data_IF_353235852587
#
_entry.id   IF_353235852587
#
_cell.length_a   1.000
_cell.length_b   1.000
_cell.length_c   1.000
_cell.angle_alpha   90.00
_cell.angle_beta   90.00
_cell.angle_gamma   90.00
#
_symmetry.space_group_name_H-M   'P 1'
#
loop_
_entity.id
_entity.type
_entity.pdbx_description
1 polymer ?
#
# COMPACT_ATOMS: atom_id res chain seq x y z
N UNK A 1 18.34 1.10 -25.83
CA UNK A 1 19.58 1.60 -25.05
C UNK A 1 19.76 3.66 -24.84
N UNK A 2 19.21 3.95 -26.13
CA UNK A 2 19.10 5.55 -25.89
C UNK A 2 18.30 6.00 -25.44
N UNK A 3 16.84 5.89 -25.35
CA UNK A 3 15.67 6.41 -24.54
C UNK A 3 15.90 6.08 -23.20
N UNK A 4 16.83 5.49 -22.49
CA UNK A 4 16.56 5.19 -20.96
C UNK A 4 17.31 5.96 -20.26
N UNK A 5 18.80 6.14 -21.00
CA UNK A 5 19.79 7.37 -20.99
C UNK A 5 19.59 8.95 -21.06
N UNK A 6 18.41 8.80 -22.15
CA UNK A 6 17.54 10.33 -22.29
C UNK A 6 16.87 10.20 -21.09
N UNK A 7 16.37 9.60 -20.91
CA UNK A 7 14.72 9.72 -19.72
C UNK A 7 15.95 9.80 -18.66
N UNK A 8 17.31 8.97 -17.91
CA UNK A 8 18.10 9.41 -16.98
C UNK A 8 18.31 10.88 -16.69
N UNK A 9 18.81 11.37 -18.08
CA UNK A 9 19.40 12.21 -17.67
C UNK A 9 18.36 13.87 -17.82
N UNK A 10 16.99 13.22 -17.85
CA UNK A 10 16.16 14.06 -17.69
C UNK A 10 15.71 14.24 -17.11
N UNK A 11 15.55 12.90 -15.71
CA UNK A 11 15.74 12.99 -14.52
C UNK A 11 16.37 13.24 -13.32
N UNK A 12 18.02 13.48 -13.66
CA UNK A 12 18.96 13.95 -13.24
C UNK A 12 19.26 15.53 -13.06
N UNK A 13 17.81 16.59 -13.33
CA UNK A 13 17.65 17.83 -12.69
C UNK A 13 17.72 17.81 -11.35
N UNK A 14 18.68 19.24 -10.97
CA UNK A 14 18.63 19.42 -9.55
C UNK A 14 17.08 19.86 -9.18
N UNK A 15 16.79 19.68 -8.19
CA UNK A 15 15.58 19.93 -7.60
C UNK A 15 14.17 19.23 -8.40
N UNK A 16 14.24 18.48 -8.72
CA UNK A 16 13.34 17.30 -9.40
C UNK A 16 12.06 16.73 -8.67
N UNK A 17 10.69 17.64 -8.88
CA UNK A 17 9.58 17.03 -7.55
C UNK A 17 9.67 15.56 -7.65
N UNK A 18 10.73 14.76 -7.03
CA UNK A 18 10.23 13.46 -6.59
C UNK A 18 8.90 13.36 -5.90
N UNK A 19 8.58 13.68 -4.76
CA UNK A 19 7.29 13.50 -4.50
C UNK A 19 6.13 13.45 -4.74
N UNK A 20 5.99 14.64 -5.50
CA UNK A 20 4.66 15.07 -6.57
C UNK A 20 4.82 13.69 -7.76
N UNK A 21 6.01 13.56 -8.26
CA UNK A 21 6.37 12.11 -9.15
C UNK A 21 5.47 10.78 -8.36
N UNK A 22 5.94 10.74 -7.25
CA UNK A 22 5.33 9.36 -6.49
C UNK A 22 4.41 9.31 -6.26
N UNK A 23 3.80 10.21 -5.66
CA UNK A 23 2.40 10.79 -5.39
C UNK A 23 1.42 10.72 -6.64
N UNK A 24 1.56 11.01 -7.57
CA UNK A 24 1.04 10.86 -8.69
C UNK A 24 0.91 9.76 -9.77
N UNK A 25 2.17 8.86 -9.48
CA UNK A 25 2.10 7.85 -10.14
C UNK A 25 1.57 6.43 -8.86
N UNK A 26 1.41 6.66 -7.50
CA UNK A 26 0.40 5.88 -6.16
C UNK A 26 -0.50 6.23 -6.65
N UNK A 27 -1.26 7.71 -7.13
CA UNK A 27 -2.98 7.79 -7.29
C UNK A 27 -3.41 7.24 -8.83
N UNK A 28 -2.21 7.04 -9.61
CA UNK A 28 -2.95 6.76 -10.96
C UNK A 28 -3.02 5.23 -10.83
N UNK A 29 -1.62 4.25 -10.14
CA UNK A 29 -2.14 3.03 -9.47
C UNK A 29 -3.17 2.38 -8.95
N UNK A 30 -3.74 3.09 -8.01
CA UNK A 30 -4.70 3.01 -6.83
C UNK A 30 -6.03 3.18 -7.49
N UNK A 31 -6.48 4.40 -9.14
CA UNK A 31 -7.25 4.04 -9.18
C UNK A 31 -7.69 3.25 -10.47
N UNK A 32 -6.57 3.14 -11.24
CA UNK A 32 -6.51 1.53 -12.17
C UNK A 32 -6.48 0.34 -11.32
N UNK A 33 -6.32 -0.10 -9.99
CA UNK A 33 -6.82 -0.69 -9.35
C UNK A 33 -8.32 -0.78 -8.75
N UNK A 34 -8.62 0.42 -8.28
CA UNK A 34 -9.79 0.70 -8.15
C UNK A 34 -10.73 0.13 -9.16
N UNK A 35 -10.41 0.71 -10.38
CA UNK A 35 -11.56 0.76 -11.45
C UNK A 35 -11.30 -0.84 -11.92
N UNK A 36 -10.37 -1.79 -11.75
CA UNK A 36 -10.38 -3.06 -12.18
C UNK A 36 -11.22 -3.93 -10.99
N UNK A 37 -10.85 -3.40 -9.57
CA UNK A 37 -11.63 -3.91 -8.50
C UNK A 37 -13.35 -3.61 -8.63
N UNK A 38 -13.46 -2.47 -9.28
CA UNK A 38 -15.20 -2.40 -9.90
C UNK A 38 -15.38 -2.68 -10.72
N UNK A 39 -14.84 -3.44 -11.79
CA UNK A 39 -15.34 -3.66 -12.79
C UNK A 39 -15.45 -5.48 -12.54
N UNK A 40 -14.75 -6.18 -11.56
CA UNK A 40 -14.67 -7.01 -11.18
C UNK A 40 -16.11 -7.36 -10.15
N UNK A 41 -16.42 -6.45 -9.29
CA UNK A 41 -17.92 -5.98 -8.82
C UNK A 41 -18.77 -5.83 -9.13
N UNK A 42 -19.24 -5.59 -10.32
CA UNK A 42 -19.81 -5.72 -11.67
C UNK A 42 -20.10 -7.28 -11.61
N UNK A 43 -19.00 -7.85 -11.88
CA UNK A 43 -19.21 -9.39 -12.20
C UNK A 43 -19.76 -10.47 -11.29
N UNK A 44 -19.59 -9.54 -10.10
CA UNK A 44 -20.28 -10.30 -8.76
C UNK A 44 -21.76 -10.44 -8.39
N UNK A 45 -22.24 -9.29 -9.36
CA UNK A 45 -23.52 -8.96 -9.17
C UNK A 45 -24.56 -9.24 -9.85
N UNK A 46 -23.79 -10.87 -10.80
CA UNK A 46 -24.55 -11.86 -11.71
C UNK A 46 -25.19 -12.96 -10.97
N UNK A 47 -26.37 -12.86 -11.13
CA UNK A 47 -27.28 -14.40 -10.58
C UNK A 47 -27.22 -15.65 -10.68
N UNK A 48 -27.10 -15.05 -12.23
CA UNK A 48 -27.03 -16.38 -13.00
C UNK A 48 -24.89 -17.40 -12.68
N UNK A 49 -25.71 -19.04 -12.41
CA UNK A 49 -24.32 -19.44 -12.60
C UNK A 49 -23.98 -19.50 -14.28
N UNK A 50 -22.41 -19.65 -14.39
CA UNK A 50 -22.02 -20.07 -15.36
C UNK A 50 -22.64 -20.93 -16.08
N UNK A 51 -22.58 -21.70 -17.02
CA UNK A 51 -23.08 -22.68 -18.18
C UNK A 51 -21.99 -23.86 -18.00
N UNK A 52 -20.91 -23.74 -17.80
CA UNK A 52 -19.72 -24.32 -17.31
C UNK A 52 -19.73 -24.91 -15.81
N UNK A 53 -20.30 -24.18 -14.93
CA UNK A 53 -20.46 -24.56 -13.77
C UNK A 53 -21.63 -25.19 -12.70
N UNK A 54 -23.15 -25.24 -14.02
CA UNK A 54 -24.23 -25.26 -13.90
C UNK A 54 -24.30 -27.13 -13.31
N UNK A 55 -23.51 -27.65 -13.60
CA UNK A 55 -23.22 -29.03 -13.10
C UNK A 55 -23.05 -29.58 -11.68
N UNK A 56 -22.01 -28.56 -11.45
CA UNK A 56 -20.78 -28.67 -10.50
C UNK A 56 -21.52 -28.40 -9.16
N UNK A 57 -21.78 -27.31 -9.25
CA UNK A 57 -22.10 -26.03 -8.23
C UNK A 57 -23.82 -25.86 -8.18
N UNK A 58 -24.41 -26.06 -6.63
CA UNK A 58 -25.69 -25.73 -6.36
C UNK A 58 -25.83 -24.37 -6.48
N UNK A 59 -27.40 -23.89 -6.96
CA UNK A 59 -27.63 -22.43 -6.89
C UNK A 59 -27.18 -21.56 -5.22
N UNK A 60 -27.73 -22.38 -4.74
CA UNK A 60 -27.79 -21.85 -3.25
C UNK A 60 -26.12 -22.00 -2.50
N UNK A 61 -24.78 -22.52 -2.87
CA UNK A 61 -23.65 -22.39 -2.97
C UNK A 61 -22.94 -20.92 -4.26
N UNK A 62 -23.75 -21.11 -4.67
CA UNK A 62 -23.43 -20.14 -5.57
C UNK A 62 -23.69 -18.64 -5.39
N UNK A 63 -25.19 -18.96 -4.87
CA UNK A 63 -25.41 -17.39 -3.94
C UNK A 63 -24.67 -16.91 -2.32
N UNK A 64 -24.25 -18.19 -1.79
CA UNK A 64 -23.67 -17.58 -0.74
C UNK A 64 -21.86 -17.30 -1.09
N UNK A 65 -21.47 -17.63 -2.21
CA UNK A 65 -19.80 -17.74 -2.20
C UNK A 65 -20.25 -15.99 -3.19
N UNK A 66 -21.37 -15.53 -3.84
CA UNK A 66 -21.10 -14.01 -4.63
C UNK A 66 -21.61 -13.24 -3.54
N UNK A 67 -22.59 -13.40 -2.52
CA UNK A 67 -22.84 -12.44 -1.43
C UNK A 67 -21.11 -12.30 -0.43
N UNK A 68 -20.89 -13.42 -0.01
CA UNK A 68 -19.26 -13.44 0.30
C UNK A 68 -18.34 -12.48 -0.66
N UNK A 69 -18.48 -12.57 -2.10
CA UNK A 69 -17.42 -11.75 -2.43
C UNK A 69 -17.57 -10.48 -2.62
N UNK A 70 -19.01 -10.26 -2.65
CA UNK A 70 -19.38 -8.74 -2.72
C UNK A 70 -19.40 -8.06 -1.76
N UNK A 71 -19.09 -8.66 -0.19
CA UNK A 71 -19.02 -8.42 0.99
C UNK A 71 -17.15 -8.43 0.97
N UNK A 72 -16.89 -8.91 0.55
CA UNK A 72 -15.16 -9.22 0.49
C UNK A 72 -14.48 -7.56 -0.63
N UNK A 73 -15.35 -7.60 -1.57
CA UNK A 73 -15.15 -6.60 -2.72
C UNK A 73 -14.71 -5.27 -1.64
N UNK A 74 -16.30 -4.87 -0.59
CA UNK A 74 -16.61 -3.75 -0.10
C UNK A 74 -15.40 -3.42 0.49
N UNK A 75 -15.15 -4.61 1.34
CA UNK A 75 -13.92 -4.34 2.78
C UNK A 75 -12.71 -3.80 1.81
N UNK A 76 -12.78 -4.67 0.48
CA UNK A 76 -11.50 -4.09 -0.20
C UNK A 76 -11.28 -2.69 -0.58
N UNK A 77 -12.65 -2.16 -1.15
CA UNK A 77 -12.51 -0.89 -1.53
C UNK A 77 -11.92 -0.26 0.07
N UNK A 78 -12.83 -0.14 0.79
CA UNK A 78 -12.45 0.38 1.98
C UNK A 78 -11.01 0.63 2.81
N UNK A 79 -10.43 -0.68 2.63
CA UNK A 79 -9.28 -1.07 3.70
C UNK A 79 -8.00 -0.49 2.09
N UNK A 80 -8.34 -0.76 0.88
CA UNK A 80 -7.77 0.06 -0.03
C UNK A 80 -7.61 1.22 -0.11
N UNK A 81 -8.44 2.43 0.07
CA UNK A 81 -8.73 3.82 0.33
C UNK A 81 -7.90 4.15 1.80
N UNK A 82 -8.15 3.24 2.66
CA UNK A 82 -7.31 3.81 3.98
C UNK A 82 -5.95 3.60 3.76
N UNK A 83 -5.84 2.55 3.47
CA UNK A 83 -4.01 2.23 2.91
C UNK A 83 -3.47 3.79 1.82
N UNK A 84 -4.43 3.97 0.56
CA UNK A 84 -3.89 4.36 0.40
C UNK A 84 -3.92 6.18 0.88
N UNK A 85 -4.83 6.77 1.54
CA UNK A 85 -4.54 8.15 2.52
C UNK A 85 -3.40 8.08 3.36
N UNK A 86 -2.79 6.65 4.07
CA UNK A 86 -1.81 6.33 4.92
C UNK A 86 -0.80 6.32 4.09
N UNK A 87 -0.44 5.90 3.20
CA UNK A 87 0.63 6.15 2.38
C UNK A 87 0.60 7.85 1.69
N UNK A 88 -0.28 7.71 1.18
CA UNK A 88 -0.07 9.70 0.74
C UNK A 88 0.32 10.68 2.08
N UNK A 89 -0.07 10.38 3.08
CA UNK A 89 -0.29 10.67 4.67
C UNK A 89 1.23 10.60 5.03
N UNK A 90 2.02 9.64 4.71
CA UNK A 90 3.83 9.19 5.27
C UNK A 90 4.57 10.05 4.13
N UNK A 91 4.00 9.92 2.94
CA UNK A 91 4.83 10.99 2.02
C UNK A 91 4.89 12.22 2.36
N UNK A 92 3.42 12.60 2.08
CA UNK A 92 2.92 14.24 2.34
C UNK A 92 3.91 14.77 3.53
N UNK A 93 3.43 14.20 4.63
CA UNK A 93 3.87 15.12 6.33
C UNK A 93 5.56 14.60 6.17
N UNK A 94 6.54 13.82 5.51
CA UNK A 94 7.09 12.75 5.53
C UNK A 94 7.46 12.26 7.48
N UNK A 95 7.11 11.56 7.46
CA UNK A 95 6.49 10.55 8.41
C UNK A 95 8.12 9.87 8.51
N UNK A 96 8.61 9.58 7.74
CA UNK A 96 9.92 8.82 7.48
C UNK A 96 10.85 9.53 8.15
N UNK A 97 11.37 10.28 7.59
CA UNK A 97 12.24 11.43 8.45
C UNK A 97 12.06 11.40 9.75
N UNK A 98 11.08 12.06 10.20
CA UNK A 98 10.31 11.97 11.37
C UNK A 98 10.84 10.79 12.74
N UNK A 99 10.17 10.02 11.57
CA UNK A 99 10.37 8.53 12.78
C UNK A 99 11.92 8.35 12.73
N UNK A 100 12.71 8.44 11.94
CA UNK A 100 14.37 8.25 11.77
C UNK A 100 15.00 9.19 13.18
N UNK A 101 14.59 10.58 13.09
CA UNK A 101 14.62 11.72 13.80
C UNK A 101 14.60 11.20 15.71
N UNK A 102 13.61 10.35 15.50
CA UNK A 102 12.83 9.78 17.49
C UNK A 102 14.13 8.78 17.18
N UNK A 103 13.60 7.50 16.38
CA UNK A 103 14.79 6.32 17.03
C UNK A 103 16.26 6.94 16.75
N UNK A 104 16.50 8.02 16.38
CA UNK A 104 17.72 8.39 16.83
C UNK A 104 18.01 8.94 17.88
N UNK A 105 17.04 9.72 18.75
CA UNK A 105 17.25 9.86 20.10
C UNK A 105 16.91 8.90 21.22
N UNK A 106 15.68 8.11 20.63
CA UNK A 106 15.93 7.11 21.66
C UNK A 106 17.38 5.90 21.36
N UNK A 107 18.11 5.90 20.79
CA UNK A 107 19.17 5.48 20.46
C UNK A 107 20.26 5.82 20.83
N UNK A 108 20.12 7.09 21.20
CA UNK A 108 21.16 7.99 21.85
C UNK A 108 21.26 8.25 23.17
N UNK A 109 20.04 7.93 23.66
CA UNK A 109 19.41 8.35 25.22
C UNK A 109 19.34 6.84 25.73
N UNK A 110 18.93 5.61 25.02
CA UNK A 110 19.05 4.31 25.95
C UNK A 110 20.03 2.91 25.66
N UNK A 111 20.71 3.41 24.17
CA UNK A 111 21.67 2.43 23.86
C UNK A 111 23.10 2.71 24.54
N UNK A 112 23.68 1.97 24.41
CA UNK A 112 25.40 1.89 25.11
C UNK A 112 25.63 2.54 24.25
N UNK A 113 27.30 3.28 24.11
CA UNK A 113 27.89 3.68 23.53
C UNK A 113 28.18 2.51 21.97
N UNK A 114 28.65 1.39 22.73
CA UNK A 114 29.09 0.32 21.46
C UNK A 114 28.06 -0.10 20.24
N UNK A 115 26.59 0.28 20.82
CA UNK A 115 25.12 0.21 19.99
C UNK A 115 24.77 2.09 19.47
N UNK A 116 25.95 2.12 19.19
CA UNK A 116 25.66 3.96 18.67
C UNK A 116 25.61 4.26 16.97
N UNK A 117 25.62 2.90 16.40
CA UNK A 117 26.12 2.74 14.95
C UNK A 117 24.91 2.78 14.34
N UNK A 118 25.56 3.17 12.80
CA UNK A 118 23.84 3.78 11.87
C UNK A 118 23.03 2.08 11.53
N UNK A 119 24.01 0.97 11.71
CA UNK A 119 23.24 -0.54 11.51
C UNK A 119 21.92 -0.65 12.72
N UNK A 120 22.37 0.09 14.41
CA UNK A 120 21.45 -0.18 15.01
C UNK A 120 20.79 1.02 14.99
N UNK A 121 20.47 2.20 14.77
CA UNK A 121 19.58 3.25 14.63
C UNK A 121 18.29 2.53 13.27
N UNK A 122 19.20 1.94 11.78
CA UNK A 122 18.36 1.36 10.91
C UNK A 122 17.64 -0.01 11.72
N UNK A 123 17.97 -0.86 12.58
CA UNK A 123 17.20 -1.78 13.16
C UNK A 123 16.16 -1.50 13.91
N UNK A 124 16.52 -0.26 14.64
CA UNK A 124 15.64 0.31 15.56
C UNK A 124 14.56 0.89 15.14
N UNK A 125 14.56 1.92 13.77
CA UNK A 125 13.45 2.05 13.09
C UNK A 125 13.05 1.56 11.90
N UNK A 126 13.61 0.13 11.55
CA UNK A 126 12.39 -0.39 10.80
C UNK A 126 11.75 -1.25 12.09
N UNK A 127 11.75 -1.31 13.29
CA UNK A 127 11.09 -1.94 14.17
C UNK A 127 10.10 -1.78 14.73
N UNK A 128 10.46 0.05 14.95
CA UNK A 128 9.25 0.95 15.31
C UNK A 128 8.43 0.92 14.17
N UNK A 129 8.96 1.40 13.20
CA UNK A 129 8.27 0.98 11.42
C UNK A 129 6.80 -0.04 11.79
N UNK A 130 7.46 -1.45 11.65
CA UNK A 130 6.92 -2.50 12.12
C UNK A 130 5.98 -2.52 12.68
N UNK A 131 5.98 -2.18 14.03
CA UNK A 131 5.24 -2.25 14.82
C UNK A 131 3.91 -1.21 14.84
N UNK A 132 4.91 -0.14 14.40
CA UNK A 132 3.37 0.99 14.42
C UNK A 132 2.74 0.56 12.93
N UNK A 133 2.86 0.06 11.54
CA UNK A 133 2.19 -0.56 10.77
C UNK A 133 1.53 -1.16 11.32
N UNK A 134 1.90 -2.60 12.14
CA UNK A 134 1.19 -3.68 12.67
C UNK A 134 -0.30 -3.10 13.39
N UNK A 135 0.53 -1.56 14.55
CA UNK A 135 -0.74 -1.43 15.39
C UNK A 135 -1.95 -0.63 13.94
N UNK A 136 -1.43 0.08 13.45
CA UNK A 136 -2.42 0.47 11.98
C UNK A 136 -3.59 -0.78 11.45
N UNK A 137 -2.78 -1.61 10.99
CA UNK A 137 -3.40 -2.79 10.50
C UNK A 137 -4.17 -3.67 11.28
N UNK A 138 -4.07 -3.35 12.29
CA UNK A 138 -4.86 -4.73 13.39
C UNK A 138 -6.77 -4.34 13.26
N UNK A 139 -7.07 -3.07 12.78
CA UNK A 139 -8.67 -2.91 12.97
C UNK A 139 -9.11 -3.35 11.45
#
# INVERSE_FOLDING_TARGET
MDVLKRLGRWLDRPLFPWKKLIIGFSLGHYLFESYLSFRQYRVLQRIKVPKTLENEVDQTTFNKSQDYGRAKARFGFASGLFNQIQSLSIIHYDVYPKLWALTGLWLARYAPARFSGEISHSLLFIFAYSFAETLIGLP
#
